data_IF_526157736330
#
_entry.id   IF_526157736330
#
_cell.length_a   1.000
_cell.length_b   1.000
_cell.length_c   1.000
_cell.angle_alpha   90.00
_cell.angle_beta   90.00
_cell.angle_gamma   90.00
#
_symmetry.space_group_name_H-M   'P 1'
#
loop_
_entity.id
_entity.type
_entity.pdbx_description
1 polymer ?
#
# COMPACT_ATOMS: atom_id res chain seq x y z
N UNK A 1 -9.08 14.65 11.91
CA UNK A 1 -9.37 13.70 11.09
C UNK A 1 -10.65 14.10 10.20
N UNK A 2 -10.63 13.63 8.87
CA UNK A 2 -11.94 14.12 8.05
C UNK A 2 -13.38 12.68 8.61
N UNK A 3 -14.05 13.16 8.95
CA UNK A 3 -14.89 11.64 9.24
C UNK A 3 -15.86 12.17 8.23
N UNK A 4 -15.40 11.12 7.16
CA UNK A 4 -15.78 10.65 5.98
C UNK A 4 -17.43 10.23 6.03
N UNK A 5 -18.26 10.01 7.07
CA UNK A 5 -19.82 9.63 7.54
C UNK A 5 -19.47 9.27 8.58
N UNK A 6 -21.09 8.59 8.90
CA UNK A 6 -21.37 8.46 10.34
C UNK A 6 -21.26 6.60 10.38
N UNK A 7 -21.12 5.58 9.06
CA UNK A 7 -21.25 4.45 9.11
C UNK A 7 -20.21 3.78 10.19
N UNK A 8 -19.95 2.39 10.33
CA UNK A 8 -19.37 2.06 11.01
C UNK A 8 -17.60 1.79 10.57
N UNK A 9 -18.15 1.30 9.16
CA UNK A 9 -16.79 1.69 8.20
C UNK A 9 -16.31 2.90 7.56
N UNK A 10 -17.05 4.02 7.69
CA UNK A 10 -16.48 5.11 7.05
C UNK A 10 -15.34 5.75 8.16
N UNK A 11 -14.30 6.32 6.60
CA UNK A 11 -13.36 7.06 7.38
C UNK A 11 -12.35 5.79 7.30
N UNK A 12 -10.78 6.69 7.00
CA UNK A 12 -9.61 5.97 6.80
C UNK A 12 -9.31 4.62 7.70
N UNK A 13 -9.05 5.25 9.32
CA UNK A 13 -9.16 3.85 10.17
C UNK A 13 -9.87 3.12 10.13
N UNK A 14 -11.26 3.51 9.81
CA UNK A 14 -12.24 2.15 9.99
C UNK A 14 -12.33 1.33 9.06
N UNK A 15 -12.21 1.87 7.87
CA UNK A 15 -11.76 1.39 7.14
C UNK A 15 -10.70 -0.09 6.56
N UNK A 16 -9.03 0.65 7.21
CA UNK A 16 -8.16 -0.37 7.27
C UNK A 16 -7.98 -1.11 8.06
N UNK A 17 -8.83 -0.99 9.15
CA UNK A 17 -9.22 -1.81 10.39
C UNK A 17 -9.87 -2.96 9.63
N UNK A 18 -10.98 -2.69 9.48
CA UNK A 18 -12.07 -3.54 8.86
C UNK A 18 -11.32 -4.33 7.94
N UNK A 19 -10.79 -3.63 6.61
CA UNK A 19 -10.20 -4.20 5.66
C UNK A 19 -8.89 -5.15 6.16
N UNK A 20 -7.87 -5.04 6.90
CA UNK A 20 -6.92 -5.23 7.30
C UNK A 20 -7.49 -7.39 8.05
N UNK A 21 -8.87 -7.12 8.84
CA UNK A 21 -9.08 -8.32 9.48
C UNK A 21 -9.53 -8.87 8.24
N UNK A 22 -10.17 -8.83 7.45
CA UNK A 22 -10.77 -9.68 6.28
C UNK A 22 -9.96 -10.09 5.36
N UNK A 23 -8.79 -9.19 5.03
CA UNK A 23 -7.62 -9.66 4.24
C UNK A 23 -6.82 -11.04 4.59
N UNK A 24 -6.57 -10.98 6.17
CA UNK A 24 -5.93 -11.60 6.90
C UNK A 24 -7.53 -12.78 6.64
N UNK A 25 -8.70 -12.98 7.26
CA UNK A 25 -9.39 -13.71 6.52
C UNK A 25 -9.22 -14.56 5.36
N UNK A 26 -9.27 -13.24 4.99
CA UNK A 26 -9.46 -14.12 3.38
C UNK A 26 -8.34 -14.87 2.49
N UNK A 27 -7.12 -14.86 3.35
CA UNK A 27 -5.67 -15.18 3.08
C UNK A 27 -5.31 -16.26 4.30
N UNK A 28 -6.98 -17.30 4.22
CA UNK A 28 -6.86 -18.41 5.55
C UNK A 28 -5.73 -17.79 6.08
N UNK A 29 -5.87 -17.08 7.19
CA UNK A 29 -4.72 -16.74 8.12
C UNK A 29 -5.41 -17.86 9.68
N UNK A 30 -4.71 -17.75 10.38
CA UNK A 30 -5.10 -18.48 11.77
C UNK A 30 -6.14 -17.39 12.64
N UNK A 31 -7.30 -17.98 12.92
CA UNK A 31 -8.19 -16.61 14.13
C UNK A 31 -7.09 -16.16 14.80
N UNK A 32 -6.42 -16.97 15.76
CA UNK A 32 -6.08 -16.22 16.35
C UNK A 32 -4.59 -15.33 16.14
N UNK A 33 -4.42 -15.62 14.96
CA UNK A 33 -3.19 -14.40 14.54
C UNK A 33 -3.94 -13.38 13.99
N UNK A 34 -5.15 -13.11 13.54
CA UNK A 34 -6.52 -12.12 13.49
C UNK A 34 -6.21 -10.94 14.80
N UNK A 35 -6.45 -11.88 15.59
CA UNK A 35 -6.80 -11.31 16.84
C UNK A 35 -5.75 -10.72 17.89
N UNK A 36 -4.42 -12.01 17.00
CA UNK A 36 -3.07 -10.56 17.68
C UNK A 36 -2.65 -9.63 17.13
N UNK A 37 -2.92 -9.56 15.54
CA UNK A 37 -2.71 -7.99 14.45
C UNK A 37 -3.59 -7.42 15.20
N UNK A 38 -4.76 -7.35 15.25
CA UNK A 38 -5.96 -6.64 15.14
C UNK A 38 -6.83 -6.68 16.69
N UNK A 39 -6.22 -6.54 18.01
CA UNK A 39 -6.60 -7.27 19.11
C UNK A 39 -7.69 -5.72 19.40
N UNK A 40 -8.44 -6.31 20.30
CA UNK A 40 -9.75 -4.76 20.16
C UNK A 40 -9.70 -4.39 21.54
N UNK A 41 -8.55 -4.36 22.27
CA UNK A 41 -7.99 -3.46 23.28
C UNK A 41 -6.30 -3.12 22.62
N UNK A 42 -6.21 -1.62 22.15
CA UNK A 42 -5.00 -1.15 21.85
C UNK A 42 -4.36 -0.41 23.12
N UNK A 43 -3.47 -0.41 22.71
CA UNK A 43 -2.07 0.24 23.72
C UNK A 43 -2.46 1.93 23.86
N UNK A 44 -2.40 2.85 24.84
CA UNK A 44 -3.13 3.99 25.32
C UNK A 44 -2.32 5.38 23.67
N UNK A 45 -2.53 5.12 22.81
CA UNK A 45 -2.10 5.70 22.10
C UNK A 45 -3.52 6.36 21.12
N UNK A 46 -4.69 5.75 21.17
CA UNK A 46 -5.78 6.10 20.84
C UNK A 46 -6.41 7.06 21.91
N UNK A 47 -6.80 8.11 21.30
CA UNK A 47 -7.86 9.44 22.04
C UNK A 47 -9.44 8.35 22.09
N UNK A 48 -9.94 9.15 22.74
CA UNK A 48 -11.64 8.03 22.71
C UNK A 48 -12.31 8.15 21.72
N UNK A 49 -12.14 9.20 20.92
CA UNK A 49 -13.04 8.75 19.39
C UNK A 49 -12.58 8.05 18.17
N UNK A 50 -11.03 7.88 18.21
CA UNK A 50 -10.30 6.96 17.51
C UNK A 50 -10.52 5.30 18.24
N UNK A 51 -9.92 5.30 19.30
CA UNK A 51 -10.61 3.78 20.30
C UNK A 51 -11.74 3.50 19.55
N UNK A 52 -12.76 4.68 19.67
CA UNK A 52 -14.60 3.94 18.92
C UNK A 52 -14.69 3.22 17.70
N UNK A 53 -14.01 4.08 16.63
CA UNK A 53 -13.59 3.40 15.32
C UNK A 53 -13.38 2.38 15.27
N UNK A 54 -12.18 2.66 15.84
CA UNK A 54 -11.25 0.99 15.84
C UNK A 54 -11.81 -0.04 16.20
N UNK A 55 -12.36 -0.20 17.33
CA UNK A 55 -13.10 -0.70 18.42
C UNK A 55 -14.55 -1.59 17.77
N UNK A 56 -15.29 -0.47 17.06
CA UNK A 56 -16.45 -1.13 16.40
C UNK A 56 -16.20 -1.41 14.91
N UNK A 57 -14.81 -0.89 14.60
CA UNK A 57 -14.61 -1.96 13.31
C UNK A 57 -14.27 -2.89 13.09
N UNK A 58 -13.59 -3.30 14.14
CA UNK A 58 -13.07 -4.98 14.69
C UNK A 58 -14.31 -5.74 15.05
N UNK A 59 -15.05 -4.64 16.14
CA UNK A 59 -16.36 -5.86 16.32
C UNK A 59 -17.48 -6.47 15.03
N UNK A 60 -17.19 -5.30 14.18
CA UNK A 60 -18.35 -5.64 12.89
C UNK A 60 -17.68 -6.57 11.91
N UNK A 61 -16.17 -6.42 12.31
CA UNK A 61 -15.20 -7.85 11.57
C UNK A 61 -15.66 -8.79 12.05
N UNK A 62 -15.13 -9.26 13.13
CA UNK A 62 -15.28 -10.59 14.15
C UNK A 62 -16.84 -11.47 14.27
N UNK A 63 -17.34 -10.15 14.05
CA UNK A 63 -18.99 -10.81 13.97
C UNK A 63 -19.45 -11.44 12.72
N UNK A 64 -18.74 -10.83 11.87
CA UNK A 64 -19.13 -11.49 10.03
C UNK A 64 -18.06 -12.60 10.17
N UNK A 65 -17.01 -12.93 10.61
CA UNK A 65 -16.13 -13.75 10.66
C UNK A 65 -16.56 -14.97 11.91
N UNK A 66 -17.31 -14.77 12.84
CA UNK A 66 -17.56 -15.45 13.78
C UNK A 66 -16.42 -15.59 15.18
N UNK A 67 -16.27 -14.81 14.84
CA UNK A 67 -14.67 -14.72 16.74
C UNK A 67 -15.62 -13.62 17.64
N UNK A 68 -16.52 -13.06 17.53
CA UNK A 68 -17.67 -12.46 18.72
C UNK A 68 -18.09 -13.77 19.66
N UNK A 69 -17.53 -12.55 21.13
CA UNK A 69 -17.86 -13.60 22.58
C UNK A 69 -18.34 -12.48 23.13
N UNK A 70 -18.73 -13.23 24.21
CA UNK A 70 -19.82 -12.30 25.36
C UNK A 70 -18.80 -10.91 25.45
N UNK A 71 -17.32 -11.70 26.40
CA UNK A 71 -16.43 -10.77 26.87
C UNK A 71 -17.01 -9.81 25.60
N UNK A 72 -15.62 -9.74 24.60
CA UNK A 72 -16.25 -8.60 23.09
C UNK A 72 -16.94 -7.78 23.21
N UNK A 73 -18.16 -8.35 23.64
CA UNK A 73 -19.57 -7.42 23.64
C UNK A 73 -19.68 -6.56 24.56
N UNK A 74 -19.30 -6.60 25.47
CA UNK A 74 -19.42 -6.27 26.69
C UNK A 74 -18.08 -5.16 26.53
N UNK A 75 -17.03 -5.59 26.33
CA UNK A 75 -16.13 -4.48 26.39
C UNK A 75 -16.45 -3.50 24.94
N UNK A 76 -17.38 -3.85 23.41
CA UNK A 76 -17.34 -2.68 22.59
C UNK A 76 -18.54 -1.96 23.20
N UNK A 77 -19.57 -2.73 23.86
CA UNK A 77 -20.80 -1.66 24.67
C UNK A 77 -19.92 -0.74 25.69
N UNK A 78 -18.82 -0.66 26.55
CA UNK A 78 -18.30 0.09 27.20
C UNK A 78 -18.01 0.89 26.55
N UNK A 79 -17.04 1.19 25.36
CA UNK A 79 -16.33 1.72 24.98
C UNK A 79 -17.82 3.24 24.07
N UNK A 80 -18.50 1.85 23.77
CA UNK A 80 -19.54 2.72 22.83
C UNK A 80 -20.50 3.65 23.62
N UNK A 81 -20.48 3.47 25.08
CA UNK A 81 -21.42 4.08 26.37
C UNK A 81 -20.41 5.40 26.83
N UNK A 82 -19.23 5.60 26.16
CA UNK A 82 -18.33 6.80 26.11
C UNK A 82 -19.03 8.00 25.47
N UNK A 83 -19.59 7.19 24.68
CA UNK A 83 -20.60 8.73 23.49
C UNK A 83 -19.54 9.74 22.70
N UNK A 84 -17.78 9.01 22.67
CA UNK A 84 -16.73 9.53 21.83
C UNK A 84 -16.77 10.03 20.62
N UNK A 85 -17.48 9.07 19.65
CA UNK A 85 -17.73 9.61 18.20
C UNK A 85 -19.62 10.40 17.99
N UNK A 86 -20.36 9.91 18.81
CA UNK A 86 -21.59 10.38 18.85
C UNK A 86 -21.36 12.23 19.23
N UNK A 87 -20.08 12.75 19.98
CA UNK A 87 -20.22 13.79 21.09
C UNK A 87 -19.35 14.59 19.82
N UNK A 88 -18.52 13.71 18.71
CA UNK A 88 -17.81 14.69 17.81
C UNK A 88 -18.42 15.15 16.93
N UNK A 89 -19.38 14.24 16.34
CA UNK A 89 -20.56 14.47 15.24
C UNK A 89 -21.75 15.54 15.49
N UNK A 90 -21.75 15.95 16.78
CA UNK A 90 -22.84 16.16 17.15
C UNK A 90 -22.17 17.46 17.16
N UNK A 91 -20.75 17.98 17.13
CA UNK A 91 -20.13 19.35 17.09
C UNK A 91 -20.26 19.67 15.71
N UNK A 92 -20.35 18.47 14.86
CA UNK A 92 -20.29 19.18 13.60
C UNK A 92 -21.53 19.33 13.03
N UNK A 93 -22.43 18.70 13.29
CA UNK A 93 -23.84 18.83 12.90
C UNK A 93 -24.89 18.04 13.97
N UNK A 94 -25.85 18.46 14.90
CA UNK A 94 -27.02 17.99 15.31
C UNK A 94 -27.46 16.52 14.84
N UNK A 95 -27.90 16.29 13.17
CA UNK A 95 -28.11 15.66 12.40
C UNK A 95 -27.26 14.23 12.73
N UNK A 96 -25.95 14.70 12.34
CA UNK A 96 -24.93 13.63 12.63
C UNK A 96 -24.49 12.91 13.12
N UNK A 97 -24.62 13.61 14.38
CA UNK A 97 -24.64 12.89 15.99
C UNK A 97 -25.97 11.93 15.67
N UNK A 98 -27.41 12.55 16.10
CA UNK A 98 -28.60 11.51 15.80
C UNK A 98 -28.48 10.88 14.81
N UNK A 99 -27.34 10.87 13.63
CA UNK A 99 -27.25 9.76 12.77
C UNK A 99 -26.21 8.54 12.78
N UNK A 100 -24.59 8.73 13.66
CA UNK A 100 -24.16 8.18 14.35
C UNK A 100 -24.00 7.13 15.43
N UNK A 101 -25.81 8.01 16.63
CA UNK A 101 -26.34 7.23 17.46
C UNK A 101 -27.17 6.17 17.48
N UNK A 102 -28.04 6.47 15.66
CA UNK A 102 -28.69 5.71 15.39
C UNK A 102 -27.89 4.22 14.95
N UNK A 103 -26.69 4.28 13.97
CA UNK A 103 -26.14 3.57 13.82
C UNK A 103 -25.44 2.72 14.91
N UNK A 104 -24.64 3.42 15.80
CA UNK A 104 -24.04 2.40 16.97
C UNK A 104 -25.22 1.32 17.90
N UNK A 105 -26.60 2.13 17.64
CA UNK A 105 -27.77 1.55 18.04
C UNK A 105 -28.06 -0.26 17.69
N UNK A 106 -28.08 0.28 15.98
CA UNK A 106 -28.33 -0.79 14.77
C UNK A 106 -26.92 -1.89 15.06
N UNK A 107 -26.07 -1.42 15.34
CA UNK A 107 -24.86 -2.22 15.43
C UNK A 107 -24.34 -3.17 16.84
N UNK A 108 -24.49 -2.64 17.54
CA UNK A 108 -25.01 -3.25 19.19
C UNK A 108 -26.04 -4.27 18.94
N UNK A 109 -27.54 -3.51 18.43
CA UNK A 109 -28.43 -5.29 18.07
C UNK A 109 -27.99 -5.98 17.41
N UNK A 110 -26.78 -5.97 16.59
CA UNK A 110 -26.49 -6.59 15.60
C UNK A 110 -25.65 -7.59 16.48
N UNK A 111 -24.31 -7.07 17.04
CA UNK A 111 -23.66 -7.63 17.05
C UNK A 111 -23.68 -8.96 18.31
N UNK A 112 -24.88 -8.52 18.92
CA UNK A 112 -25.41 -8.99 20.54
C UNK A 112 -26.07 -10.48 19.89
N UNK A 113 -26.56 -10.66 18.48
CA UNK A 113 -27.29 -11.85 18.11
C UNK A 113 -26.26 -12.83 17.29
N UNK A 114 -26.23 -13.85 17.51
CA UNK A 114 -25.37 -15.00 17.33
C UNK A 114 -25.59 -14.68 15.53
N UNK A 115 -24.09 -14.81 14.94
CA UNK A 115 -24.08 -14.65 13.22
C UNK A 115 -24.56 -16.32 12.96
N UNK A 116 -25.69 -16.22 12.26
CA UNK A 116 -25.95 -17.83 11.59
C UNK A 116 -25.28 -17.97 10.19
N UNK A 117 -24.58 -16.52 9.54
CA UNK A 117 -24.18 -17.05 8.35
C UNK A 117 -22.98 -16.14 8.58
N UNK A 118 -21.58 -16.96 9.00
CA UNK A 118 -20.46 -16.83 9.01
C UNK A 118 -19.73 -16.45 7.52
N UNK A 119 -19.34 -15.48 7.13
CA UNK A 119 -18.63 -14.63 5.82
C UNK A 119 -17.48 -16.01 5.56
N UNK A 120 -17.70 -16.92 4.37
CA UNK A 120 -16.61 -17.60 3.82
C UNK A 120 -15.41 -16.73 3.33
N UNK A 121 -14.66 -17.36 3.23
CA UNK A 121 -12.96 -16.79 2.81
C UNK A 121 -13.48 -16.45 1.28
N UNK A 122 -12.88 -14.68 0.76
CA UNK A 122 -13.04 -14.76 -0.22
C UNK A 122 -11.95 -15.18 -1.14
N UNK A 123 -11.63 -15.85 -2.25
CA UNK A 123 -10.85 -16.16 -2.54
C UNK A 123 -10.77 -15.61 -4.38
N UNK A 124 -9.49 -15.06 -4.25
CA UNK A 124 -9.32 -13.98 -5.31
C UNK A 124 -8.66 -14.72 -6.59
N UNK A 125 -8.62 -14.94 -7.51
CA UNK A 125 -8.30 -15.35 -8.70
C UNK A 125 -6.69 -14.76 -8.78
N UNK A 126 -5.60 -15.85 -8.73
CA UNK A 126 -4.21 -15.05 -8.76
C UNK A 126 -3.91 -15.15 -10.48
N UNK A 127 -3.39 -14.26 -10.88
CA UNK A 127 -2.67 -13.97 -12.02
C UNK A 127 -1.27 -14.80 -12.42
N UNK A 128 -1.13 -15.66 -12.96
CA UNK A 128 -0.09 -16.61 -13.01
C UNK A 128 0.72 -16.93 -14.44
N UNK A 129 -0.02 -16.09 -15.82
CA UNK A 129 0.42 -16.06 -17.10
C UNK A 129 0.83 -14.45 -16.82
N UNK A 130 1.66 -14.42 -16.29
CA UNK A 130 2.41 -12.66 -16.39
C UNK A 130 2.86 -12.04 -17.96
N UNK A 131 2.78 -11.00 -18.17
CA UNK A 131 3.55 -10.39 -19.43
C UNK A 131 4.47 -9.79 -18.88
N UNK A 132 5.42 -9.83 -18.37
CA UNK A 132 7.07 -9.51 -17.83
C UNK A 132 6.97 -10.04 -16.45
N UNK A 133 8.22 -10.47 -16.24
CA UNK A 133 8.33 -10.77 -14.87
C UNK A 133 9.27 -9.63 -13.97
N UNK A 134 8.92 -10.02 -12.89
CA UNK A 134 9.60 -9.19 -11.71
C UNK A 134 11.58 -9.40 -11.97
N UNK A 135 12.22 -8.06 -11.74
CA UNK A 135 13.33 -7.93 -12.55
C UNK A 135 14.13 -7.60 -13.83
N UNK A 136 12.75 -7.95 -14.44
CA UNK A 136 12.91 -7.50 -15.66
C UNK A 136 12.79 -6.07 -16.56
N UNK A 137 14.29 -5.68 -17.17
CA UNK A 137 14.70 -4.40 -17.67
C UNK A 137 13.73 -4.41 -18.89
N UNK A 138 12.94 -3.87 -18.91
CA UNK A 138 11.57 -2.82 -20.39
C UNK A 138 12.77 -1.95 -21.01
N UNK A 139 12.16 -1.66 -22.19
CA UNK A 139 12.55 -0.44 -22.74
C UNK A 139 11.03 -0.29 -23.95
N UNK A 140 10.87 0.74 -24.17
CA UNK A 140 9.86 1.64 -24.98
C UNK A 140 10.67 2.81 -25.45
N UNK A 141 9.42 2.88 -26.36
CA UNK A 141 9.69 4.72 -27.39
C UNK A 141 8.83 5.65 -27.48
N UNK A 142 9.65 6.52 -26.89
CA UNK A 142 8.74 7.69 -26.97
C UNK A 142 8.04 8.24 -29.04
N UNK A 143 7.52 9.42 -28.63
CA UNK A 143 6.97 9.64 -30.32
C UNK A 143 8.27 10.48 -30.93
N UNK A 144 9.17 10.88 -29.64
CA UNK A 144 10.30 11.77 -30.36
C UNK A 144 11.49 10.66 -30.71
N UNK A 145 10.98 9.34 -30.83
CA UNK A 145 12.22 8.16 -31.24
C UNK A 145 12.71 8.43 -30.03
N UNK A 146 13.20 9.11 -28.79
CA UNK A 146 14.16 8.26 -27.56
C UNK A 146 13.68 7.03 -27.36
N UNK A 147 14.69 5.99 -26.58
CA UNK A 147 14.32 5.21 -26.03
C UNK A 147 14.22 5.61 -23.95
N UNK A 148 13.57 5.51 -23.99
CA UNK A 148 13.66 5.19 -22.71
C UNK A 148 13.68 4.25 -21.59
N UNK A 149 13.72 3.75 -20.34
CA UNK A 149 14.06 2.31 -19.64
C UNK A 149 13.13 2.45 -18.29
N UNK A 150 12.95 1.27 -18.06
CA UNK A 150 12.21 1.04 -16.74
C UNK A 150 12.32 -0.70 -15.92
N UNK A 151 12.83 -0.41 -14.97
CA UNK A 151 12.99 -2.04 -14.25
C UNK A 151 10.99 -2.49 -13.83
N UNK A 152 10.63 -3.97 -14.48
CA UNK A 152 9.71 -4.34 -13.46
C UNK A 152 10.08 -4.93 -12.21
N UNK A 153 10.05 -4.29 -11.17
CA UNK A 153 10.38 -4.16 -9.82
C UNK A 153 9.63 -5.47 -9.05
N UNK A 154 8.82 -5.38 -9.08
CA UNK A 154 7.67 -6.30 -8.54
C UNK A 154 6.56 -6.58 -9.04
N UNK A 155 5.74 -7.88 -9.16
CA UNK A 155 4.49 -7.79 -9.20
C UNK A 155 3.63 -8.29 -8.33
N UNK A 156 2.54 -7.20 -7.99
CA UNK A 156 1.74 -7.07 -6.39
C UNK A 156 0.34 -7.85 -7.37
N UNK A 157 0.01 -8.99 -6.11
CA UNK A 157 -1.29 -9.29 -6.59
C UNK A 157 -2.04 -9.21 -4.97
N UNK A 158 -3.26 -8.12 -5.43
CA UNK A 158 -3.91 -7.67 -4.77
C UNK A 158 -5.39 -7.85 -4.47
N UNK A 159 -6.60 -8.40 -3.97
CA UNK A 159 -7.58 -8.70 -3.68
C UNK A 159 -8.14 -8.87 -5.43
N UNK A 160 -7.70 -9.81 -6.25
CA UNK A 160 -7.38 -9.68 -7.66
C UNK A 160 -6.99 -9.13 -8.39
N UNK A 161 -6.74 -7.63 -7.96
CA UNK A 161 -5.82 -6.87 -9.11
C UNK A 161 -4.84 -7.41 -9.02
N UNK A 162 -3.74 -7.25 -10.06
CA UNK A 162 -2.30 -7.88 -10.33
C UNK A 162 -1.71 -6.16 -10.98
N UNK A 163 -0.64 -5.58 -10.03
CA UNK A 163 0.00 -4.48 -10.60
C UNK A 163 1.47 -4.89 -10.94
N UNK A 164 2.17 -4.50 -11.99
CA UNK A 164 3.36 -4.44 -12.59
C UNK A 164 3.74 -2.89 -11.84
N UNK A 165 4.81 -2.81 -11.45
CA UNK A 165 5.55 -2.12 -10.49
C UNK A 165 6.56 -1.33 -11.52
N UNK A 166 6.87 -0.77 -11.94
CA UNK A 166 7.55 -0.10 -13.38
C UNK A 166 8.35 1.12 -12.28
N UNK A 167 9.38 0.92 -12.13
CA UNK A 167 10.97 1.65 -11.83
C UNK A 167 11.58 2.49 -12.93
N UNK A 168 11.12 3.61 -12.93
CA UNK A 168 11.81 4.45 -13.62
C UNK A 168 13.52 5.01 -13.47
N UNK A 169 14.46 4.36 -14.92
CA UNK A 169 15.68 4.83 -15.14
C UNK A 169 15.39 6.09 -15.64
N UNK A 170 16.79 7.15 -15.45
CA UNK A 170 16.80 8.10 -16.64
C UNK A 170 17.42 7.90 -17.79
N UNK A 171 17.39 6.91 -18.07
CA UNK A 171 17.68 6.16 -19.65
C UNK A 171 17.00 7.39 -20.58
N UNK A 172 17.85 8.21 -21.23
CA UNK A 172 17.22 8.87 -22.74
C UNK A 172 18.20 9.02 -23.87
N UNK A 173 17.82 7.98 -24.58
CA UNK A 173 18.68 7.79 -25.83
C UNK A 173 18.10 7.31 -27.03
N UNK A 174 18.49 7.74 -28.40
CA UNK A 174 18.14 7.44 -29.45
C UNK A 174 18.35 5.74 -29.75
N UNK A 175 19.45 5.71 -29.16
CA UNK A 175 19.82 3.90 -29.00
C UNK A 175 19.19 3.07 -28.44
N UNK A 176 18.45 1.75 -28.57
CA UNK A 176 18.26 1.18 -27.58
C UNK A 176 18.71 0.60 -26.54
N UNK A 177 18.16 0.74 -25.42
CA UNK A 177 19.00 0.21 -24.05
C UNK A 177 20.22 -0.88 -23.91
N UNK A 178 20.68 -1.60 -23.62
CA UNK A 178 21.03 -3.18 -23.25
C UNK A 178 20.71 -3.14 -21.52
N UNK A 179 21.17 -3.86 -21.13
CA UNK A 179 21.31 -4.66 -19.33
C UNK A 179 22.37 -3.72 -19.26
N UNK A 180 23.32 -3.47 -19.93
CA UNK A 180 24.97 -3.39 -19.49
C UNK A 180 25.23 -1.91 -19.06
N UNK A 181 23.76 -1.13 -20.09
CA UNK A 181 23.88 0.31 -20.17
C UNK A 181 22.90 0.50 -18.85
N UNK A 182 21.86 -0.33 -18.93
CA UNK A 182 21.00 0.25 -17.81
C UNK A 182 21.67 -0.41 -16.09
N UNK A 183 22.65 -1.14 -16.04
CA UNK A 183 23.42 -1.47 -14.87
C UNK A 183 24.14 0.05 -14.60
N UNK A 184 24.75 0.91 -15.65
CA UNK A 184 25.16 1.68 -15.46
C UNK A 184 24.68 2.99 -15.25
N UNK A 185 23.32 3.04 -14.90
CA UNK A 185 22.13 3.92 -15.10
C UNK A 185 22.16 4.73 -13.88
N UNK A 186 21.25 5.76 -13.16
CA UNK A 186 20.16 6.40 -12.25
C UNK A 186 18.76 5.67 -12.56
N UNK A 187 18.53 5.39 -11.33
CA UNK A 187 17.10 4.81 -11.15
C UNK A 187 16.51 5.98 -10.07
N UNK A 188 15.34 6.13 -10.02
CA UNK A 188 14.26 6.91 -9.34
C UNK A 188 14.07 6.55 -8.19
N UNK A 189 14.26 7.07 -6.89
CA UNK A 189 14.12 6.59 -5.89
C UNK A 189 13.76 8.04 -4.42
N UNK A 190 13.21 7.51 -3.42
CA UNK A 190 12.88 8.66 -2.31
C UNK A 190 13.32 8.27 -0.98
N UNK A 191 14.09 9.34 -0.25
CA UNK A 191 14.29 9.06 1.22
C UNK A 191 12.73 9.06 2.35
N UNK A 192 12.85 8.43 3.08
CA UNK A 192 11.54 8.57 3.54
C UNK A 192 11.59 8.12 5.15
N UNK A 193 11.34 9.59 5.92
CA UNK A 193 11.52 9.96 6.91
C UNK A 193 11.00 8.64 7.85
N UNK A 194 12.04 8.63 8.91
CA UNK A 194 11.45 7.18 10.04
C UNK A 194 11.66 8.00 11.54
N UNK A 195 10.89 7.87 12.34
CA UNK A 195 10.80 7.76 13.47
C UNK A 195 11.93 6.89 14.62
N UNK A 196 12.32 5.72 14.13
CA UNK A 196 12.85 4.69 14.43
C UNK A 196 14.13 5.05 14.63
N UNK A 197 15.05 4.38 15.43
CA UNK A 197 16.29 4.27 15.17
C UNK A 197 16.90 3.41 14.64
N UNK A 198 18.25 3.44 14.01
CA UNK A 198 18.96 2.67 12.77
C UNK A 198 19.00 1.60 12.78
N UNK A 199 18.86 0.60 13.94
CA UNK A 199 18.97 -0.98 13.94
C UNK A 199 17.49 -1.10 13.85
N UNK A 200 16.79 -0.81 14.30
CA UNK A 200 15.16 -0.66 13.81
C UNK A 200 14.84 -0.36 12.40
N UNK A 201 15.29 0.64 12.17
CA UNK A 201 14.83 0.74 10.71
C UNK A 201 15.82 -0.07 9.45
N UNK A 202 17.06 -0.87 10.18
CA UNK A 202 17.57 -1.96 9.25
C UNK A 202 16.95 -3.34 9.48
N UNK A 203 16.13 -3.39 10.45
CA UNK A 203 15.42 -5.04 10.44
C UNK A 203 14.15 -4.51 9.13
N UNK A 204 13.72 -3.71 9.71
CA UNK A 204 12.70 -3.21 8.59
C UNK A 204 12.84 -3.35 7.07
N UNK A 205 14.30 -2.71 7.29
CA UNK A 205 14.33 -2.62 5.75
C UNK A 205 15.46 -3.08 5.16
N UNK A 206 15.56 -4.55 5.39
CA UNK A 206 17.13 -5.16 5.15
C UNK A 206 18.13 -4.78 3.62
N UNK A 207 18.94 -3.91 4.43
CA UNK A 207 20.22 -3.81 2.61
C UNK A 207 20.29 -2.52 2.71
N UNK A 208 19.34 -1.88 3.47
CA UNK A 208 18.84 -0.48 3.42
C UNK A 208 20.65 0.25 3.76
N UNK A 209 21.45 -0.09 3.82
CA UNK A 209 22.74 0.70 5.07
C UNK A 209 23.70 0.66 3.27
N UNK A 210 23.34 -0.23 2.17
CA UNK A 210 23.54 0.49 1.20
C UNK A 210 23.63 1.49 0.50
N UNK A 211 22.01 1.89 0.77
CA UNK A 211 21.89 3.35 0.11
C UNK A 211 22.69 4.56 1.36
N UNK A 212 22.26 4.26 2.75
CA UNK A 212 22.78 5.04 3.69
C UNK A 212 24.66 5.37 3.05
N UNK A 213 25.28 4.40 2.86
CA UNK A 213 26.75 4.34 2.96
C UNK A 213 27.02 5.62 1.30
N UNK A 214 26.10 5.13 0.24
CA UNK A 214 25.99 6.06 -0.58
C UNK A 214 25.19 7.64 -0.58
N UNK A 215 24.23 7.79 0.46
CA UNK A 215 23.77 9.05 0.76
C UNK A 215 25.11 9.89 1.65
N UNK A 216 25.49 8.93 2.67
CA UNK A 216 26.60 9.50 3.64
C UNK A 216 25.57 10.01 4.67
N UNK A 217 26.47 10.51 5.95
CA UNK A 217 25.79 11.38 7.16
C UNK A 217 25.51 10.33 8.34
N UNK A 218 24.82 10.84 9.28
CA UNK A 218 23.65 9.71 9.96
C UNK A 218 22.50 9.70 9.27
N UNK A 219 22.34 8.83 8.39
CA UNK A 219 20.92 8.45 7.91
C UNK A 219 19.90 7.74 8.96
N UNK A 220 18.40 8.14 9.29
CA UNK A 220 17.79 7.46 9.67
C UNK A 220 16.02 7.79 8.70
N UNK A 221 16.35 7.05 7.55
CA UNK A 221 15.62 6.98 6.92
C UNK A 221 15.34 5.51 6.18
N UNK A 222 13.96 5.81 5.91
CA UNK A 222 13.75 4.54 4.76
C UNK A 222 14.17 5.10 2.98
N UNK A 223 14.41 3.88 2.30
CA UNK A 223 14.40 4.05 1.06
C UNK A 223 12.97 3.49 0.51
N UNK A 224 12.77 3.96 -0.79
CA UNK A 224 11.28 3.46 -1.54
C UNK A 224 11.89 4.32 -2.60
N UNK A 225 11.87 2.78 -3.79
CA UNK A 225 11.27 3.71 -5.14
C UNK A 225 10.40 4.42 -5.72
N UNK A 226 10.41 4.98 -6.79
CA UNK A 226 9.48 6.19 -7.52
C UNK A 226 8.71 5.36 -8.24
N UNK A 227 7.46 4.28 -8.05
CA UNK A 227 6.70 3.57 -9.02
C UNK A 227 5.54 4.17 -9.95
N UNK A 228 5.62 3.36 -11.13
CA UNK A 228 4.89 3.86 -12.08
C UNK A 228 3.81 2.35 -12.42
N UNK A 229 2.92 2.39 -11.64
CA UNK A 229 2.24 1.26 -11.44
C UNK A 229 1.12 0.57 -12.66
N UNK A 230 1.26 -0.55 -13.14
CA UNK A 230 -0.18 -0.73 -14.17
C UNK A 230 -0.45 -1.88 -13.80
N UNK A 231 -1.58 -1.81 -14.19
CA UNK A 231 -2.45 -2.92 -13.73
C UNK A 231 -2.25 -4.08 -15.26
N UNK A 232 -2.67 -5.23 -14.77
CA UNK A 232 -2.60 -6.61 -15.94
C UNK A 232 -3.27 -6.28 -17.02
N UNK A 233 -4.44 -5.88 -16.81
CA UNK A 233 -5.77 -5.90 -17.83
C UNK A 233 -5.58 -4.45 -18.93
N UNK A 234 -4.65 -3.39 -18.19
CA UNK A 234 -4.43 -2.38 -18.84
C UNK A 234 -2.93 -2.46 -19.85
N UNK A 235 -2.23 -3.47 -18.89
CA UNK A 235 -0.82 -3.67 -19.32
C UNK A 235 -1.38 -4.48 -20.76
N UNK A 236 -2.04 -5.21 -21.19
CA UNK A 236 -2.95 -5.82 -22.22
C UNK A 236 -3.06 -5.38 -23.10
N UNK A 237 -3.42 -3.85 -23.22
CA UNK A 237 -3.70 -3.28 -24.04
C UNK A 237 -2.67 -2.35 -25.21
N UNK A 238 -1.30 -2.82 -24.61
CA UNK A 238 -0.23 -1.76 -25.39
C UNK A 238 1.19 -2.75 -24.25
N UNK A 239 1.23 -3.63 -24.36
CA UNK A 239 2.24 -4.41 -23.69
C UNK A 239 3.61 -4.44 -25.10
N UNK A 240 2.90 -4.54 -26.41
CA UNK A 240 4.14 -4.63 -27.57
C UNK A 240 4.37 -3.37 -27.88
N UNK A 241 4.32 -2.28 -27.13
CA UNK A 241 5.10 -0.88 -26.60
C UNK A 241 6.09 -0.69 -25.86
N UNK A 242 6.48 -2.07 -25.45
CA UNK A 242 7.79 -2.59 -24.39
C UNK A 242 8.11 -3.86 -25.23
N UNK A 243 9.72 -3.77 -24.77
CA UNK A 243 10.89 -5.03 -24.75
C UNK A 243 11.22 -5.43 -24.41
N UNK A 244 11.65 -6.32 -23.50
CA UNK A 244 12.39 -6.69 -22.80
C UNK A 244 13.80 -6.94 -23.20
N UNK A 245 14.40 -5.91 -22.71
CA UNK A 245 16.11 -5.98 -22.60
C UNK A 245 17.03 -6.82 -22.03
N UNK A 246 16.77 -7.32 -20.96
CA UNK A 246 17.53 -7.65 -19.81
C UNK A 246 16.81 -7.99 -18.27
N UNK A 247 17.71 -8.37 -17.87
CA UNK A 247 17.29 -8.82 -16.19
C UNK A 247 18.20 -8.10 -15.26
N UNK A 248 17.79 -7.89 -14.19
CA UNK A 248 18.66 -7.30 -13.39
C UNK A 248 18.10 -7.72 -11.26
N UNK A 249 19.04 -8.11 -10.98
CA UNK A 249 18.25 -8.82 -9.57
C UNK A 249 18.25 -7.70 -8.09
N UNK A 250 17.47 -6.81 -8.22
CA UNK A 250 17.63 -6.01 -7.28
C UNK A 250 17.17 -6.47 -5.70
N UNK A 251 17.97 -5.85 -5.07
CA UNK A 251 17.84 -6.28 -3.92
C UNK A 251 16.14 -6.04 -3.04
N UNK A 252 16.47 -7.80 -2.77
CA UNK A 252 14.38 -7.31 -1.97
C UNK A 252 13.80 -7.04 -0.80
N UNK A 253 14.78 -6.29 -0.13
CA UNK A 253 14.50 -5.83 1.57
C UNK A 253 14.29 -3.98 0.78
N UNK A 254 14.84 -3.79 -0.75
CA UNK A 254 14.82 -2.03 -0.93
C UNK A 254 13.79 -2.31 -1.65
N UNK A 255 12.93 -3.20 -2.30
CA UNK A 255 11.65 -3.50 -2.99
C UNK A 255 10.59 -2.59 -2.38
N UNK A 256 10.59 -1.42 -1.81
CA UNK A 256 9.61 -0.64 -1.05
C UNK A 256 9.26 0.47 -1.73
N UNK A 257 7.94 1.02 -1.42
CA UNK A 257 7.15 2.53 -2.14
C UNK A 257 7.90 3.52 -1.49
N UNK A 258 7.87 3.87 -2.28
CA UNK A 258 8.42 5.38 -2.22
C UNK A 258 7.59 6.44 -2.96
N UNK A 259 7.04 6.67 -3.51
CA UNK A 259 6.06 7.08 -4.46
C UNK A 259 5.12 6.11 -5.17
N UNK A 260 4.09 6.35 -5.39
CA UNK A 260 3.41 5.27 -6.09
C UNK A 260 2.14 6.54 -6.95
N UNK A 261 2.28 6.32 -8.23
CA UNK A 261 1.70 6.71 -9.51
C UNK A 261 1.37 5.31 -10.29
N UNK A 262 0.23 5.88 -11.04
CA UNK A 262 -0.57 4.31 -11.90
C UNK A 262 -0.76 5.41 -13.33
N UNK A 263 -0.60 4.36 -14.19
CA UNK A 263 -0.70 4.76 -15.51
C UNK A 263 -0.97 3.63 -16.34
N UNK A 264 -2.96 3.80 -17.22
CA UNK A 264 -3.34 3.03 -16.96
C UNK A 264 -3.39 2.66 -19.04
N UNK A 265 -2.65 3.47 -19.61
CA UNK A 265 -2.48 3.72 -20.88
C UNK A 265 -0.94 4.15 -21.64
N UNK A 266 -0.81 4.02 -22.61
CA UNK A 266 0.84 4.37 -23.41
C UNK A 266 0.69 5.68 -23.23
N UNK A 267 0.26 6.59 -23.35
CA UNK A 267 -0.11 8.30 -23.74
C UNK A 267 -0.02 8.73 -21.95
N UNK A 268 -0.19 8.29 -21.67
CA UNK A 268 0.49 8.57 -19.82
C UNK A 268 2.29 8.16 -19.59
N UNK A 269 2.74 7.13 -20.19
CA UNK A 269 4.31 6.98 -20.12
C UNK A 269 4.43 8.38 -21.06
N UNK A 270 4.16 8.46 -22.08
CA UNK A 270 4.07 9.51 -23.36
C UNK A 270 4.82 10.93 -22.36
N UNK A 271 3.60 11.38 -22.16
CA UNK A 271 3.28 12.54 -20.63
C UNK A 271 4.20 12.39 -20.04
N UNK A 272 4.29 11.79 -18.83
CA UNK A 272 5.29 11.65 -17.97
C UNK A 272 6.62 11.30 -18.86
N UNK A 273 7.33 10.79 -19.54
CA UNK A 273 8.64 10.34 -19.97
C UNK A 273 8.99 11.01 -20.74
N UNK A 274 8.28 12.24 -21.44
CA UNK A 274 8.50 13.39 -22.43
C UNK A 274 9.69 14.31 -21.73
N UNK A 275 9.30 14.65 -20.37
CA UNK A 275 9.73 15.46 -19.50
C UNK A 275 10.29 14.56 -18.02
N UNK A 276 10.45 13.64 -17.43
CA UNK A 276 10.99 13.36 -16.74
C UNK A 276 11.73 13.59 -15.42
N UNK A 277 12.64 14.83 -16.13
CA UNK A 277 13.28 15.77 -15.53
C UNK A 277 12.55 17.32 -14.37
N UNK A 278 11.71 17.62 -15.53
CA UNK A 278 10.44 17.86 -14.68
C UNK A 278 9.59 17.24 -13.58
N UNK A 279 8.91 16.45 -13.81
CA UNK A 279 8.43 15.56 -12.54
C UNK A 279 9.69 15.38 -11.42
N UNK A 280 11.11 14.79 -11.56
CA UNK A 280 11.93 14.47 -10.49
C UNK A 280 12.23 16.17 -10.37
N UNK A 281 11.79 17.29 -10.56
CA UNK A 281 12.28 18.40 -9.63
C UNK A 281 10.70 18.75 -9.17
N UNK A 282 9.49 18.67 -9.39
CA UNK A 282 8.29 18.79 -8.77
C UNK A 282 8.16 17.89 -7.46
N UNK A 283 8.29 16.61 -7.78
CA UNK A 283 8.15 15.77 -6.75
C UNK A 283 9.33 15.28 -5.82
N UNK A 284 10.48 16.10 -6.06
CA UNK A 284 11.43 15.97 -5.56
C UNK A 284 12.08 14.58 -5.25
N UNK A 285 12.14 13.78 -6.53
CA UNK A 285 12.87 12.33 -6.70
C UNK A 285 13.89 12.62 -6.78
N UNK A 286 14.96 11.62 -5.83
CA UNK A 286 16.29 11.70 -6.23
C UNK A 286 17.02 10.33 -7.13
N UNK A 287 18.46 10.60 -7.08
CA UNK A 287 19.21 9.84 -8.35
C UNK A 287 19.92 8.66 -7.79
N UNK A 288 19.03 7.13 -7.94
CA UNK A 288 20.79 6.48 -7.21
C UNK A 288 21.02 5.52 -8.54
N UNK A 289 22.79 4.97 -8.18
CA UNK A 289 22.75 4.10 -9.40
C UNK A 289 22.32 2.65 -8.83
N UNK A 290 22.06 2.45 -10.19
CA UNK A 290 21.66 0.71 -10.09
C UNK A 290 22.68 -0.14 -9.64
N UNK A 291 24.03 -0.06 -9.68
CA UNK A 291 24.57 -0.98 -9.58
C UNK A 291 24.91 -1.38 -8.31
N UNK A 292 24.39 -0.53 -7.29
CA UNK A 292 24.57 -0.77 -5.98
C UNK A 292 23.40 -1.29 -5.44
N UNK A 293 22.12 -1.72 -6.00
CA UNK A 293 21.34 -2.14 -5.52
C UNK A 293 20.84 -3.15 -6.13
N UNK A 294 21.66 -4.09 -6.72
CA UNK A 294 21.51 -5.40 -7.62
C UNK A 294 22.35 -6.25 -6.45
N UNK A 295 21.93 -7.74 -6.19
CA UNK A 295 22.53 -8.44 -5.90
C UNK A 295 24.04 -9.04 -6.56
N UNK A 296 25.01 -8.42 -6.03
CA UNK A 296 26.01 -9.49 -6.74
C UNK A 296 26.61 -10.95 -6.97
#
# INVERSE_FOLDING_TARGET
MATDGTKIIDGDTAHDTYWGIMDLYDSEAGLEMILNEFPLEQPDYFDAFDNEIYVTSCGLAYWEIGLMTAERIEYIENIISKNACVNEWTKLSEKEGKSRKSVLTRFLNKIKKENTKIRKPKKYRKISNFIFNENDILSFKLKDNSYRSLICMKIDQYRGNCNYWFVPTIYKSFEKPTEKSITKEMILGRTIGSGYDKETTRKEQPGIEIIWDYVGGNPKFFFGFVIDAVEHKDLLKFKDAFEKVGSINIIDGLKKTGSFGYSENFERFEERYDDLDKQISIFGYKKYPVEIMIKK
#
